data_IF_248620277465
#
_entry.id   IF_248620277465
#
_cell.length_a   1.000
_cell.length_b   1.000
_cell.length_c   1.000
_cell.angle_alpha   90.00
_cell.angle_beta   90.00
_cell.angle_gamma   90.00
#
_symmetry.space_group_name_H-M   'P 1'
#
loop_
_entity.id
_entity.type
_entity.pdbx_description
1 polymer ?
#
# COMPACT_ATOMS: atom_id res chain seq x y z
N UNK A 1 13.56 -35.08 5.45
CA UNK A 1 13.89 -34.09 3.83
C UNK A 1 12.59 -33.33 3.68
N UNK A 2 11.20 -33.86 3.70
CA UNK A 2 10.19 -32.55 4.03
C UNK A 2 10.25 -31.84 4.38
N UNK A 3 10.91 -31.54 5.30
CA UNK A 3 11.61 -30.25 6.06
C UNK A 3 12.10 -29.30 5.75
N UNK A 4 12.89 -29.99 4.86
CA UNK A 4 14.10 -28.63 3.91
C UNK A 4 12.97 -27.85 3.16
N UNK A 5 12.42 -28.25 2.28
CA UNK A 5 11.82 -27.91 1.09
C UNK A 5 10.71 -26.92 1.61
N UNK A 6 9.82 -27.47 2.47
CA UNK A 6 8.97 -26.50 2.89
C UNK A 6 9.58 -24.89 3.57
N UNK A 7 10.35 -25.15 4.48
CA UNK A 7 11.31 -23.83 4.89
C UNK A 7 11.88 -22.92 3.70
N UNK A 8 12.32 -23.65 2.78
CA UNK A 8 12.88 -23.01 1.68
C UNK A 8 11.57 -22.33 0.69
N UNK A 9 10.50 -23.22 0.39
CA UNK A 9 9.78 -22.33 -0.07
C UNK A 9 9.29 -20.77 0.96
N UNK A 10 9.39 -20.62 2.01
CA UNK A 10 8.43 -20.48 3.11
C UNK A 10 9.90 -18.71 2.83
N UNK A 11 11.23 -19.26 2.89
CA UNK A 11 11.82 -17.83 2.62
C UNK A 11 12.02 -17.70 1.63
N UNK A 12 11.48 -18.90 0.39
CA UNK A 12 11.31 -17.75 -0.92
C UNK A 12 10.14 -17.11 -1.49
N UNK A 13 8.82 -17.19 -0.56
CA UNK A 13 7.76 -16.01 -0.52
C UNK A 13 8.01 -15.16 0.16
N UNK A 14 8.49 -15.12 1.35
CA UNK A 14 9.01 -13.84 2.08
C UNK A 14 9.58 -13.36 1.83
N UNK A 15 11.11 -13.52 1.09
CA UNK A 15 12.07 -12.85 -0.01
C UNK A 15 11.06 -12.18 -1.33
N UNK A 16 10.17 -12.75 -1.89
CA UNK A 16 9.16 -11.75 -2.78
C UNK A 16 8.59 -11.13 -1.90
N UNK A 17 7.97 -11.49 -0.81
CA UNK A 17 7.11 -10.29 -0.15
C UNK A 17 7.91 -8.87 0.31
N UNK A 18 9.32 -8.89 0.49
CA UNK A 18 10.00 -8.31 1.07
C UNK A 18 10.14 -7.38 -0.39
N UNK A 19 10.31 -8.16 -1.90
CA UNK A 19 10.85 -7.03 -3.33
C UNK A 19 9.51 -6.36 -3.23
N UNK A 20 7.78 -7.00 -3.08
CA UNK A 20 6.64 -6.17 -3.62
C UNK A 20 6.68 -5.44 -2.44
N UNK A 21 6.59 -5.47 -1.19
CA UNK A 21 7.39 -3.91 -0.52
C UNK A 21 7.74 -3.15 -0.82
N UNK A 22 9.17 -3.44 -0.71
CA UNK A 22 10.20 -2.37 -2.00
C UNK A 22 9.92 -1.35 -2.89
N UNK A 23 8.79 -2.27 -3.51
CA UNK A 23 8.70 -2.15 -5.10
C UNK A 23 7.06 -0.54 -4.53
N UNK A 24 6.33 -1.03 -3.59
CA UNK A 24 5.14 -0.20 -3.26
C UNK A 24 5.38 1.34 -2.88
N UNK A 25 7.07 0.87 -1.70
CA UNK A 25 7.65 2.19 -1.21
C UNK A 25 8.12 3.07 -2.08
N UNK A 26 9.01 2.79 -2.92
CA UNK A 26 9.49 2.99 -4.39
C UNK A 26 8.09 4.37 -4.92
N UNK A 27 7.11 3.30 -5.14
CA UNK A 27 6.01 4.05 -5.87
C UNK A 27 5.34 5.12 -5.48
N UNK A 28 5.42 4.81 -3.45
CA UNK A 28 4.68 5.76 -2.82
C UNK A 28 5.60 6.92 -2.70
N UNK A 29 7.00 6.80 -2.60
CA UNK A 29 7.62 7.81 -2.76
C UNK A 29 7.70 8.77 -3.71
N UNK A 30 7.48 8.19 -5.37
CA UNK A 30 7.06 8.88 -6.38
C UNK A 30 5.97 9.35 -6.25
N UNK A 31 4.99 8.83 -6.18
CA UNK A 31 3.09 9.35 -5.43
C UNK A 31 3.85 10.78 -4.77
N UNK A 32 4.60 10.60 -3.60
CA UNK A 32 4.04 12.02 -3.06
C UNK A 32 4.98 13.28 -3.58
N UNK A 33 6.34 12.69 -4.19
CA UNK A 33 7.22 13.39 -5.03
C UNK A 33 5.98 14.14 -6.13
N UNK A 34 5.28 13.66 -6.96
CA UNK A 34 4.69 13.80 -7.66
C UNK A 34 3.40 15.31 -7.45
N UNK A 35 2.78 14.86 -6.74
CA UNK A 35 1.98 15.63 -5.91
C UNK A 35 2.41 16.80 -5.51
N UNK A 36 3.92 16.30 -5.00
CA UNK A 36 4.25 18.17 -4.33
C UNK A 36 5.54 18.56 -5.61
N UNK A 37 4.80 18.30 -6.66
CA UNK A 37 5.45 18.83 -8.28
C UNK A 37 3.85 18.98 -8.45
N UNK A 38 3.28 19.24 -7.97
CA UNK A 38 1.73 19.57 -8.82
C UNK A 38 1.19 18.79 -10.45
N UNK A 39 1.81 17.61 -10.07
CA UNK A 39 2.25 17.10 -11.65
C UNK A 39 0.60 16.06 -11.69
N UNK A 40 -0.59 17.18 -11.92
CA UNK A 40 -1.85 16.47 -11.69
C UNK A 40 -1.96 15.82 -13.29
N UNK A 41 -1.74 16.28 -13.90
CA UNK A 41 -1.88 15.03 -15.51
C UNK A 41 -1.54 13.30 -15.47
N UNK A 42 -1.23 13.01 -14.52
CA UNK A 42 -0.04 11.72 -14.19
C UNK A 42 -1.67 11.53 -12.82
N UNK A 43 -2.36 12.13 -12.14
CA UNK A 43 -3.24 11.63 -11.42
C UNK A 43 -3.52 9.74 -11.61
N UNK A 44 -4.45 9.74 -12.60
CA UNK A 44 -4.89 8.19 -13.24
C UNK A 44 -4.02 7.19 -13.02
N UNK A 45 -2.19 7.64 -13.57
CA UNK A 45 -1.68 6.35 -13.66
C UNK A 45 -0.73 6.19 -12.29
N UNK A 46 -1.02 7.42 -11.29
CA UNK A 46 -0.51 7.26 -9.98
C UNK A 46 -1.47 6.56 -9.07
N UNK A 47 -2.82 5.98 -9.36
CA UNK A 47 -3.96 5.50 -8.66
C UNK A 47 -3.90 4.04 -9.63
N UNK A 48 -3.73 4.11 -10.36
CA UNK A 48 -3.41 2.39 -10.97
C UNK A 48 -2.66 2.04 -10.79
N UNK A 49 -0.66 2.74 -10.54
CA UNK A 49 0.17 2.31 -9.96
C UNK A 49 -0.08 1.77 -8.76
N UNK A 50 -0.58 2.28 -7.85
CA UNK A 50 -1.13 2.24 -6.25
C UNK A 50 -1.92 0.92 -6.45
N UNK A 51 -3.17 1.12 -7.25
CA UNK A 51 -3.59 0.04 -7.40
C UNK A 51 -3.16 -1.75 -7.60
N UNK A 52 -2.57 -1.78 -8.54
CA UNK A 52 -2.02 -3.09 -8.97
C UNK A 52 -0.84 -3.58 -8.00
N UNK A 53 -0.25 -2.55 -7.41
CA UNK A 53 0.74 -2.76 -6.29
C UNK A 53 0.02 -3.51 -5.41
N UNK A 54 -0.79 -3.01 -4.74
CA UNK A 54 -1.57 -3.50 -3.61
C UNK A 54 -1.89 -4.59 -3.76
N UNK A 55 -2.72 -5.07 -5.32
CA UNK A 55 -3.26 -6.02 -5.55
C UNK A 55 -2.10 -7.28 -5.63
N UNK A 56 -1.10 -7.23 -5.73
CA UNK A 56 0.27 -7.99 -6.12
C UNK A 56 1.03 -8.37 -5.15
N UNK A 57 0.83 -7.34 -3.76
CA UNK A 57 1.27 -7.62 -2.28
C UNK A 57 -0.21 -8.36 -1.70
N UNK A 58 -1.38 -8.08 -2.20
CA UNK A 58 -2.62 -9.41 -1.50
C UNK A 58 -2.58 -10.79 -2.19
N UNK A 59 -1.80 -10.95 -3.52
CA UNK A 59 -1.79 -12.05 -4.15
C UNK A 59 -0.81 -12.99 -3.48
N UNK A 60 0.64 -12.37 -2.98
CA UNK A 60 2.07 -13.11 -2.55
C UNK A 60 1.61 -13.65 -0.78
N UNK A 61 0.67 -12.29 0.10
CA UNK A 61 0.45 -11.98 1.22
C UNK A 61 -0.57 -13.56 1.28
N UNK A 62 -1.56 -13.97 0.31
CA UNK A 62 -1.79 -15.29 0.27
C UNK A 62 -1.33 -16.44 0.21
N UNK A 63 -0.46 -16.50 -0.50
CA UNK A 63 0.65 -17.15 -1.12
C UNK A 63 1.37 -17.80 0.21
N UNK A 64 1.85 -16.49 1.10
CA UNK A 64 2.87 -16.73 2.20
C UNK A 64 1.64 -17.64 3.17
N UNK A 65 0.13 -17.33 3.05
CA UNK A 65 -0.34 -17.77 4.12
C UNK A 65 -0.88 -19.25 3.92
N UNK A 66 -0.66 -20.01 3.09
CA UNK A 66 -0.47 -21.22 2.37
C UNK A 66 0.21 -22.05 3.08
N UNK A 67 1.87 -21.33 2.72
CA UNK A 67 2.92 -21.88 2.49
C UNK A 67 3.28 -21.62 4.56
N UNK A 68 3.02 -20.97 4.93
CA UNK A 68 3.08 -20.98 6.53
C UNK A 68 2.50 -22.05 7.12
N UNK A 69 1.01 -22.35 7.05
CA UNK A 69 0.27 -23.47 6.90
C UNK A 69 0.91 -24.80 6.89
N UNK A 70 1.58 -24.92 5.72
CA UNK A 70 2.04 -26.40 5.17
C UNK A 70 3.66 -26.24 6.11
N UNK A 71 4.32 -25.55 6.66
CA UNK A 71 5.56 -25.27 7.51
C UNK A 71 5.07 -25.87 9.01
N UNK A 72 3.89 -25.48 9.34
CA UNK A 72 3.06 -26.17 10.93
C UNK A 72 3.50 -27.70 11.14
N UNK A 73 2.75 -27.94 9.72
CA UNK A 73 2.33 -29.87 9.76
C UNK A 73 3.55 -30.70 10.29
N UNK A 74 4.79 -29.90 10.14
CA UNK A 74 6.01 -30.44 9.82
C UNK A 74 6.88 -30.90 11.53
N UNK A 75 6.07 -30.28 12.18
CA UNK A 75 6.65 -29.98 13.94
C UNK A 75 5.13 -30.87 14.79
N UNK A 76 5.83 -32.25 15.08
CA UNK A 76 4.89 -33.43 15.82
C UNK A 76 4.64 -32.84 17.09
N UNK A 77 5.96 -31.76 17.70
CA UNK A 77 5.31 -31.40 19.45
C UNK A 77 4.91 -29.93 19.32
N UNK A 78 4.38 -29.78 17.69
CA UNK A 78 2.96 -28.50 17.54
C UNK A 78 1.94 -28.99 17.67
N UNK A 79 1.61 -30.01 17.98
CA UNK A 79 0.13 -30.50 18.19
C UNK A 79 -0.33 -30.32 19.10
N UNK A 80 -1.02 -29.29 19.15
CA UNK A 80 -1.81 -28.77 20.70
C UNK A 80 -1.03 -26.89 20.96
N UNK A 81 -0.31 -26.36 20.57
CA UNK A 81 0.26 -24.94 20.28
C UNK A 81 -1.03 -24.21 19.15
N UNK A 82 -1.31 -23.19 19.95
CA UNK A 82 -2.09 -22.14 18.71
C UNK A 82 -0.89 -21.76 17.43
N UNK A 83 -1.30 -22.10 16.74
CA UNK A 83 -0.24 -21.99 15.19
C UNK A 83 0.22 -20.72 15.27
N UNK A 84 1.92 -21.10 15.12
CA UNK A 84 2.50 -20.38 14.67
C UNK A 84 1.56 -19.07 13.22
N UNK A 85 0.98 -18.13 13.92
CA UNK A 85 0.41 -17.02 13.28
C UNK A 85 1.89 -16.18 12.87
N UNK A 86 2.87 -16.06 13.77
CA UNK A 86 4.21 -15.08 13.08
C UNK A 86 5.05 -15.77 12.84
N UNK A 87 5.81 -14.91 12.22
CA UNK A 87 7.02 -14.98 11.59
C UNK A 87 8.39 -15.42 12.70
N UNK A 88 7.73 -14.76 14.08
CA UNK A 88 9.18 -14.56 15.08
C UNK A 88 8.92 -16.33 15.84
N UNK A 89 7.62 -16.99 16.26
CA UNK A 89 7.32 -18.16 16.04
C UNK A 89 7.89 -19.12 15.35
N UNK A 90 8.28 -18.98 13.81
CA UNK A 90 8.18 -19.87 12.99
C UNK A 90 9.86 -19.70 12.88
N UNK A 91 11.00 -18.25 13.05
CA UNK A 91 11.74 -18.60 13.38
C UNK A 91 12.33 -19.19 14.83
N UNK A 92 11.92 -18.85 15.48
CA UNK A 92 12.32 -19.34 16.85
C UNK A 92 12.27 -21.08 17.13
N UNK A 93 11.46 -21.74 15.97
CA UNK A 93 11.46 -23.41 15.99
C UNK A 93 12.39 -23.59 14.82
N UNK A 94 12.65 -22.88 13.94
CA UNK A 94 13.48 -23.02 12.31
C UNK A 94 14.89 -23.28 12.75
N UNK A 95 15.47 -24.65 12.46
CA UNK A 95 17.06 -24.54 12.36
C UNK A 95 17.54 -23.96 11.75
N UNK A 96 19.14 -23.91 12.36
CA UNK A 96 20.10 -23.00 11.67
C UNK A 96 20.26 -23.11 10.05
N UNK A 97 20.33 -22.71 9.03
CA UNK A 97 20.60 -21.37 8.94
C UNK A 97 19.15 -20.68 8.54
N UNK A 98 18.04 -21.15 8.77
CA UNK A 98 16.75 -20.58 8.34
C UNK A 98 16.62 -19.54 9.23
N UNK A 99 16.46 -20.03 10.77
CA UNK A 99 16.13 -18.69 11.55
C UNK A 99 16.71 -17.44 11.31
N UNK A 100 18.22 -17.23 11.00
CA UNK A 100 18.83 -16.38 10.60
C UNK A 100 18.37 -15.36 9.47
N UNK A 101 17.78 -16.13 8.64
CA UNK A 101 17.51 -15.62 7.40
C UNK A 101 15.88 -15.22 7.74
N UNK A 102 14.94 -15.73 8.25
CA UNK A 102 14.04 -15.25 8.38
C UNK A 102 14.04 -13.93 9.89
N UNK A 103 14.91 -14.01 10.49
CA UNK A 103 15.11 -12.73 11.34
C UNK A 103 15.56 -11.97 10.53
N UNK A 104 16.16 -11.83 9.80
CA UNK A 104 16.40 -10.78 8.93
C UNK A 104 15.57 -10.29 7.70
N UNK A 105 14.93 -11.16 7.48
CA UNK A 105 13.34 -10.95 6.58
C UNK A 105 12.88 -10.22 7.42
N UNK A 106 12.67 -10.49 8.54
CA UNK A 106 11.44 -9.89 9.63
C UNK A 106 11.71 -8.24 9.66
N UNK A 107 12.71 -8.27 10.14
CA UNK A 107 13.81 -6.56 10.80
C UNK A 107 13.33 -5.69 9.27
N UNK A 108 14.07 -6.13 8.32
CA UNK A 108 13.36 -5.36 6.86
C UNK A 108 11.92 -5.30 6.46
N UNK A 109 11.30 -6.07 6.62
CA UNK A 109 10.26 -5.99 6.38
C UNK A 109 9.12 -5.02 7.33
N UNK A 110 9.39 -5.23 8.28
CA UNK A 110 9.19 -4.26 9.51
C UNK A 110 9.58 -2.98 9.35
N UNK A 111 10.75 -2.51 9.07
CA UNK A 111 10.81 -1.21 8.74
C UNK A 111 10.27 -0.81 7.34
N UNK A 112 10.42 -1.37 6.29
CA UNK A 112 9.39 -1.11 5.06
C UNK A 112 7.93 -0.86 5.14
N UNK A 113 7.20 -2.05 6.63
CA UNK A 113 5.83 -1.26 6.58
C UNK A 113 5.83 -0.03 7.44
N UNK A 114 6.79 -0.11 8.57
CA UNK A 114 6.61 1.47 8.69
C UNK A 114 7.01 2.82 7.98
N UNK A 115 7.66 2.52 6.99
CA UNK A 115 7.98 3.51 5.40
C UNK A 115 6.15 3.77 4.81
N UNK A 116 5.93 2.56 4.75
CA UNK A 116 5.13 2.41 3.35
C UNK A 116 4.02 3.24 4.61
N UNK A 117 3.60 3.07 5.87
CA UNK A 117 2.35 3.55 6.55
C UNK A 117 3.20 5.41 6.44
N UNK A 118 4.26 5.46 6.82
CA UNK A 118 4.54 7.13 6.78
C UNK A 118 4.05 7.31 5.54
N UNK A 119 4.18 6.93 4.33
CA UNK A 119 4.36 7.62 2.95
C UNK A 119 2.95 7.51 2.60
N UNK A 120 2.01 6.87 3.27
CA UNK A 120 0.80 6.97 3.04
C UNK A 120 0.00 7.77 3.58
N UNK A 121 0.28 7.90 4.83
CA UNK A 121 0.09 9.17 5.35
C UNK A 121 0.43 10.48 5.11
N UNK A 122 1.33 10.67 4.14
CA UNK A 122 2.09 11.74 3.52
C UNK A 122 1.21 12.21 2.49
N UNK A 123 1.02 10.97 1.64
CA UNK A 123 0.02 10.91 0.20
C UNK A 123 -1.36 11.60 0.53
N UNK A 124 -1.71 11.19 2.09
CA UNK A 124 -3.47 11.58 2.25
C UNK A 124 -3.54 13.10 2.66
N UNK A 125 -2.20 13.43 3.31
CA UNK A 125 -2.22 15.37 4.04
C UNK A 125 -2.12 15.87 2.58
N UNK A 126 -1.42 15.44 1.63
CA UNK A 126 -0.95 16.46 0.28
C UNK A 126 -2.33 16.01 -0.59
N UNK A 127 -3.08 15.33 -0.56
CA UNK A 127 -4.37 15.11 -1.46
C UNK A 127 -5.18 15.81 -0.75
N UNK A 128 -5.34 15.77 0.60
CA UNK A 128 -6.75 16.87 1.20
C UNK A 128 -6.12 18.12 1.15
N UNK A 129 -5.09 18.49 1.18
CA UNK A 129 -5.08 20.01 1.15
C UNK A 129 -4.81 20.18 -0.33
N UNK A 130 -5.06 19.79 -1.37
CA UNK A 130 -5.37 19.78 -2.75
C UNK A 130 -6.21 20.16 -3.06
N UNK A 131 -7.23 19.15 -2.35
CA UNK A 131 -9.14 19.01 -2.13
C UNK A 131 -9.67 20.39 -1.48
N UNK A 132 -8.63 20.69 -0.77
CA UNK A 132 -9.57 21.78 -0.01
C UNK A 132 -9.12 23.35 -0.83
N UNK A 133 -8.10 23.46 -1.06
CA UNK A 133 -7.63 24.66 -2.41
C UNK A 133 -8.20 24.57 -3.69
N UNK A 134 -8.93 23.46 -3.94
CA UNK A 134 -9.49 23.34 -5.63
C UNK A 134 -10.84 24.30 -4.92
N UNK A 135 -11.78 23.43 -3.53
CA UNK A 135 -12.62 23.94 -3.07
C UNK A 135 -12.74 25.48 -2.34
N UNK A 136 -11.73 25.75 -2.02
CA UNK A 136 -11.60 27.28 -2.15
C UNK A 136 -11.69 28.20 -3.02
N UNK A 137 -11.78 27.89 -4.61
CA UNK A 137 -11.54 28.25 -5.86
C UNK A 137 -12.57 28.49 -6.21
N UNK A 138 -13.63 27.62 -5.50
CA UNK A 138 -15.31 27.64 -6.31
C UNK A 138 -16.12 28.59 -5.87
N UNK A 139 -15.55 29.10 -4.69
CA UNK A 139 -16.79 29.98 -3.89
C UNK A 139 -17.12 31.18 -4.55
N UNK A 140 -17.97 31.29 -5.22
CA UNK A 140 -18.12 32.95 -6.33
C UNK A 140 -17.72 34.35 -5.59
N UNK A 141 -16.84 34.78 -5.83
CA UNK A 141 -16.87 35.85 -5.24
C UNK A 141 -18.19 36.90 -5.92
N UNK A 142 -18.96 37.25 -4.82
CA UNK A 142 -20.23 37.97 -4.95
C UNK A 142 -21.39 38.79 -6.15
N UNK A 143 -22.14 38.43 -5.87
CA UNK A 143 -23.36 38.63 -6.66
C UNK A 143 -22.99 39.20 -7.75
N UNK A 144 -22.80 38.68 -9.16
CA UNK A 144 -22.57 39.54 -10.36
C UNK A 144 -24.27 39.67 -10.47
N UNK A 145 -24.19 41.63 -10.85
CA UNK A 145 -25.45 41.85 -11.29
C UNK A 145 -26.12 41.18 -12.74
N UNK A 146 -27.05 41.14 -12.54
CA UNK A 146 -27.93 40.64 -13.77
C UNK A 146 -27.57 41.11 -15.33
N UNK A 147 -27.61 40.49 -16.34
CA UNK A 147 -27.44 40.93 -18.03
C UNK A 147 -26.19 40.90 -18.63
N UNK A 148 -26.50 39.84 -19.04
CA UNK A 148 -26.08 38.83 -20.02
C UNK A 148 -26.12 37.66 -20.13
N UNK A 149 -26.90 36.81 -21.43
CA UNK A 149 -27.30 35.72 -21.83
C UNK A 149 -26.84 34.69 -22.74
N UNK A 150 -25.26 35.28 -22.94
CA UNK A 150 -24.58 34.97 -23.97
C UNK A 150 -23.23 34.49 -23.57
N UNK A 151 -22.42 33.70 -22.57
CA UNK A 151 -21.12 33.26 -22.25
C UNK A 151 -21.20 32.15 -20.99
N UNK A 152 -22.19 31.19 -21.12
CA UNK A 152 -21.59 29.72 -20.19
C UNK A 152 -20.81 28.66 -20.44
N UNK A 153 -19.99 28.69 -21.65
CA UNK A 153 -19.48 27.83 -22.19
C UNK A 153 -18.13 28.08 -21.39
N UNK A 154 -17.18 28.77 -21.46
CA UNK A 154 -15.96 28.76 -20.12
C UNK A 154 -15.78 28.35 -18.72
N UNK A 155 -17.25 28.92 -18.37
CA UNK A 155 -17.47 28.40 -16.74
C UNK A 155 -17.45 26.86 -16.35
N UNK A 156 -18.12 26.58 -18.01
CA UNK A 156 -18.32 24.74 -17.80
C UNK A 156 -17.16 24.05 -17.89
N UNK A 157 -16.21 24.56 -18.97
CA UNK A 157 -15.12 23.86 -19.04
C UNK A 157 -14.05 24.00 -17.59
N UNK A 158 -14.06 25.16 -17.02
CA UNK A 158 -13.44 24.97 -15.89
C UNK A 158 -14.12 24.40 -14.65
N UNK A 159 -15.18 23.91 -14.51
CA UNK A 159 -16.04 23.38 -13.78
C UNK A 159 -15.67 21.58 -13.60
N UNK A 160 -15.70 21.46 -15.20
CA UNK A 160 -15.12 20.23 -15.92
C UNK A 160 -13.47 19.57 -15.25
N UNK A 161 -12.71 20.59 -15.39
CA UNK A 161 -11.16 20.66 -15.28
C UNK A 161 -11.55 20.29 -13.46
N UNK A 162 -12.20 20.92 -12.97
CA UNK A 162 -12.38 20.62 -11.10
C UNK A 162 -12.85 19.19 -11.06
N UNK A 163 -13.83 18.74 -11.64
CA UNK A 163 -14.00 17.57 -11.39
C UNK A 163 -13.24 16.24 -11.63
N UNK A 164 -12.74 16.70 -12.99
CA UNK A 164 -11.59 15.68 -13.58
C UNK A 164 -10.50 15.63 -12.50
N UNK A 165 -9.82 16.85 -11.57
CA UNK A 165 -8.95 16.96 -10.44
C UNK A 165 -9.56 16.22 -9.57
N UNK A 166 -10.69 16.16 -8.92
CA UNK A 166 -11.11 15.74 -8.00
C UNK A 166 -11.41 14.32 -7.93
N UNK A 167 -11.91 13.90 -9.03
CA UNK A 167 -11.47 12.20 -9.45
C UNK A 167 -10.58 11.82 -9.51
N UNK A 168 -9.61 12.78 -9.81
CA UNK A 168 -8.02 11.73 -10.11
C UNK A 168 -7.56 11.98 -8.42
N UNK A 169 -7.74 12.87 -7.63
CA UNK A 169 -7.48 12.80 -6.43
C UNK A 169 -8.27 11.62 -5.52
N UNK A 170 -9.35 12.02 -6.04
CA UNK A 170 -10.37 10.77 -5.27
C UNK A 170 -9.70 9.08 -5.06
N UNK A 171 -9.38 8.82 -6.68
CA UNK A 171 -8.95 7.77 -7.27
C UNK A 171 -7.34 7.57 -6.48
N UNK A 172 -6.99 8.39 -6.23
CA UNK A 172 -5.49 8.15 -5.60
C UNK A 172 -5.28 7.97 -3.65
N UNK A 173 -6.46 8.30 -2.88
CA UNK A 173 -7.07 8.08 -2.11
C UNK A 173 -7.59 7.05 -1.75
N UNK A 174 -8.19 6.58 -2.64
CA UNK A 174 -8.99 5.16 -2.61
C UNK A 174 -7.82 4.26 -2.52
N UNK A 175 -6.93 4.39 -3.41
CA UNK A 175 -5.90 3.45 -4.23
C UNK A 175 -5.02 3.25 -2.40
N UNK A 176 -5.17 4.46 -1.59
CA UNK A 176 -4.34 4.52 -0.43
C UNK A 176 -4.74 3.93 0.56
N UNK A 177 -6.39 3.54 0.24
CA UNK A 177 -6.60 2.75 1.64
C UNK A 177 -6.86 1.18 1.26
N UNK A 178 -7.09 1.01 -0.26
CA UNK A 178 -6.39 -0.17 -0.73
C UNK A 178 -5.29 -1.16 0.10
N UNK A 179 -4.19 0.10 0.81
CA UNK A 179 -2.90 -0.58 1.03
C UNK A 179 -2.82 -0.65 2.71
N UNK A 180 -3.82 -0.82 3.24
CA UNK A 180 -4.04 -1.60 4.86
C UNK A 180 -3.45 -3.29 4.49
N UNK A 181 -2.21 -2.57 5.46
CA UNK A 181 -2.00 -4.41 5.43
C UNK A 181 -1.97 -5.28 6.70
N UNK A 182 -3.13 -5.43 7.32
CA UNK A 182 -3.24 -5.93 8.55
C UNK A 182 -3.08 -7.09 9.01
N UNK A 183 -3.02 -8.34 7.71
CA UNK A 183 -2.56 -9.68 7.99
C UNK A 183 -1.14 -9.59 8.26
N UNK A 184 -0.41 -9.25 7.27
CA UNK A 184 1.05 -8.82 7.31
C UNK A 184 1.42 -8.41 8.35
N UNK A 185 1.36 -7.40 8.77
CA UNK A 185 1.47 -6.32 10.24
C UNK A 185 1.40 -7.46 11.25
N UNK A 186 0.05 -8.43 11.47
CA UNK A 186 -0.20 -9.53 12.02
C UNK A 186 1.25 -10.99 12.29
N UNK A 187 1.24 -10.93 11.16
CA UNK A 187 2.07 -12.07 10.70
C UNK A 187 3.46 -11.58 11.16
N UNK A 188 4.05 -10.56 10.79
CA UNK A 188 5.26 -9.65 11.83
C UNK A 188 5.15 -9.44 12.88
N UNK A 189 4.69 -9.14 13.76
CA UNK A 189 3.74 -8.29 15.19
C UNK A 189 3.75 -10.05 15.98
N UNK A 190 4.72 -10.45 16.54
CA UNK A 190 4.83 -11.16 18.07
C UNK A 190 6.45 -11.26 18.47
#
# INVERSE_FOLDING_TARGET
MITGHAMDDLLAVVGRERQVLERLLYRLIQTASLLTGDETRFLHWLALDLERVAEHLREIDLQRSIIAVGVQDLNPDAHGLPLPDTMTLIASNAPTPYRFLLDDHQEAMRTLVGEIGTNVALIRDLVREQLASIASHATPRGPRQAGDDHHDRPAQMDALDREILNSGYGAVLNACDRLQLPELVRFLDC
#
